data_IF_808571447297
#
_entry.id   IF_808571447297
#
_cell.length_a   1.000
_cell.length_b   1.000
_cell.length_c   1.000
_cell.angle_alpha   90.00
_cell.angle_beta   90.00
_cell.angle_gamma   90.00
#
_symmetry.space_group_name_H-M   'P 1'
#
loop_
_entity.id
_entity.type
_entity.pdbx_description
1 polymer ?
#
# COMPACT_ATOMS: atom_id res chain seq x y z
N UNK A 1 -12.86 123.15 53.15
CA UNK A 1 -12.35 122.00 52.43
C UNK A 1 -13.56 120.78 53.08
N UNK A 2 -13.86 119.73 53.18
CA UNK A 2 -14.55 118.82 53.75
C UNK A 2 -12.82 118.46 54.57
N UNK A 3 -12.70 118.29 56.10
CA UNK A 3 -11.74 117.27 56.18
C UNK A 3 -12.13 115.83 55.78
N UNK A 4 -11.36 115.07 56.16
CA UNK A 4 -11.95 113.69 55.93
C UNK A 4 -12.33 112.71 56.74
N UNK A 5 -13.07 113.36 57.87
CA UNK A 5 -13.71 113.17 59.23
C UNK A 5 -15.26 113.68 59.30
N UNK A 6 -15.58 114.58 58.29
CA UNK A 6 -16.94 114.99 58.81
C UNK A 6 -18.03 113.86 58.34
N UNK A 7 -19.13 113.67 58.88
CA UNK A 7 -19.89 112.37 58.50
C UNK A 7 -20.97 112.94 57.22
N UNK A 8 -20.32 111.95 56.38
CA UNK A 8 -21.08 112.61 55.06
C UNK A 8 -22.47 111.74 54.94
N UNK A 9 -23.47 112.69 54.89
CA UNK A 9 -25.33 111.89 54.99
C UNK A 9 -25.55 111.13 53.63
N UNK A 10 -26.24 110.27 53.71
CA UNK A 10 -26.47 109.33 52.88
C UNK A 10 -25.77 108.12 52.69
N UNK A 11 -24.32 107.84 53.10
CA UNK A 11 -23.55 107.00 52.53
C UNK A 11 -23.19 106.03 53.97
N UNK A 12 -23.07 104.54 53.19
CA UNK A 12 -23.09 103.67 54.60
C UNK A 12 -21.29 103.43 54.73
N UNK A 13 -20.76 104.09 55.44
CA UNK A 13 -18.91 103.91 55.73
C UNK A 13 -19.02 102.18 55.53
N UNK A 14 -20.06 101.74 56.62
CA UNK A 14 -19.27 100.35 56.79
C UNK A 14 -18.98 98.89 55.58
N UNK A 15 -20.71 99.44 54.53
CA UNK A 15 -20.78 98.79 53.29
C UNK A 15 -19.61 99.46 52.50
N UNK A 16 -19.16 100.62 52.13
CA UNK A 16 -17.92 100.67 51.21
C UNK A 16 -16.28 100.32 51.92
N UNK A 17 -16.39 100.41 53.55
CA UNK A 17 -15.19 99.38 53.69
C UNK A 17 -15.14 98.29 53.29
N UNK A 18 -16.12 97.73 53.58
CA UNK A 18 -16.40 96.40 53.07
C UNK A 18 -15.71 95.45 51.26
N UNK A 19 -16.62 97.16 50.98
CA UNK A 19 -16.11 96.77 49.52
C UNK A 19 -14.69 97.18 49.02
N UNK A 20 -14.15 98.12 49.74
CA UNK A 20 -12.80 98.20 49.97
C UNK A 20 -11.86 97.12 50.24
N UNK A 21 -12.31 96.71 51.17
CA UNK A 21 -11.67 95.56 51.65
C UNK A 21 -11.64 93.82 50.63
N UNK A 22 -12.87 93.90 50.08
CA UNK A 22 -12.91 92.79 49.28
C UNK A 22 -12.32 92.92 48.11
N UNK A 23 -11.87 94.10 47.28
CA UNK A 23 -11.16 94.95 46.33
C UNK A 23 -9.82 94.47 46.67
N UNK A 24 -9.23 94.44 47.61
CA UNK A 24 -7.45 94.01 47.88
C UNK A 24 -6.88 92.40 47.38
N UNK A 25 -6.42 92.69 46.91
CA UNK A 25 -5.58 91.58 46.43
C UNK A 25 -4.93 90.12 47.54
N UNK A 26 -5.45 89.79 47.77
CA UNK A 26 -5.47 88.48 48.73
C UNK A 26 -4.02 88.65 49.62
N UNK A 27 -2.90 88.77 48.66
CA UNK A 27 -1.50 88.79 49.12
C UNK A 27 -1.73 90.37 50.08
N UNK A 28 -1.82 91.45 49.62
CA UNK A 28 -1.43 92.36 50.13
C UNK A 28 -2.11 92.71 51.43
N UNK A 29 -3.70 91.74 51.23
CA UNK A 29 -4.91 91.92 52.19
C UNK A 29 -3.86 91.20 53.76
N UNK A 30 -3.34 89.85 52.77
CA UNK A 30 -2.11 89.29 53.94
C UNK A 30 -1.15 90.01 54.47
N UNK A 31 -0.44 90.62 54.33
CA UNK A 31 0.31 91.41 54.01
C UNK A 31 0.14 92.39 55.38
N UNK A 32 -0.84 93.60 55.44
CA UNK A 32 -1.66 94.09 56.20
C UNK A 32 -2.03 93.66 57.48
N UNK A 33 -2.76 92.62 57.58
CA UNK A 33 -3.12 91.54 58.44
C UNK A 33 -2.12 90.89 58.81
N UNK A 34 -0.78 90.41 58.78
CA UNK A 34 0.75 90.47 59.48
C UNK A 34 1.12 91.43 59.93
N UNK A 35 1.48 92.44 59.55
CA UNK A 35 1.76 93.81 59.98
C UNK A 35 1.13 94.21 61.58
N UNK A 36 -0.26 94.25 61.54
CA UNK A 36 -0.90 94.21 62.49
C UNK A 36 -0.98 93.46 63.39
N UNK A 37 0.10 93.51 64.56
CA UNK A 37 0.14 92.48 65.46
C UNK A 37 -1.39 92.30 66.24
N UNK A 38 -2.33 92.79 66.48
CA UNK A 38 -3.88 93.17 67.07
C UNK A 38 -4.74 92.38 66.16
N UNK A 39 -4.83 92.83 64.93
CA UNK A 39 -5.55 92.20 64.00
C UNK A 39 -4.53 90.60 63.63
N UNK A 40 -3.71 90.91 63.78
CA UNK A 40 -3.56 89.15 63.57
C UNK A 40 -3.54 88.58 64.18
N UNK A 41 -3.55 88.98 65.78
CA UNK A 41 -3.88 88.05 67.05
C UNK A 41 -5.64 87.75 66.96
N UNK A 42 -6.49 88.49 66.59
CA UNK A 42 -8.13 88.22 66.02
C UNK A 42 -8.09 87.69 65.02
N UNK A 43 -7.63 87.73 63.88
CA UNK A 43 -7.43 86.59 62.58
C UNK A 43 -7.16 84.87 62.99
N UNK A 44 -6.37 84.87 63.91
CA UNK A 44 -5.41 83.87 64.07
C UNK A 44 -6.59 83.14 65.63
N UNK A 45 -7.12 83.72 66.35
CA UNK A 45 -7.46 83.59 67.74
C UNK A 45 -8.67 81.68 67.14
N UNK A 46 -8.39 80.62 67.85
CA UNK A 46 -8.83 79.24 67.26
C UNK A 46 -8.17 78.51 66.35
N UNK A 47 -6.73 78.76 65.81
CA UNK A 47 -6.17 78.11 65.21
C UNK A 47 -6.21 78.55 63.91
N UNK A 48 -6.75 79.37 63.30
CA UNK A 48 -7.22 79.72 61.69
C UNK A 48 -5.86 80.31 61.16
N UNK A 49 -5.47 79.23 60.20
CA UNK A 49 -4.52 79.94 59.28
C UNK A 49 -4.96 81.14 58.31
N UNK A 50 -3.89 82.04 58.05
CA UNK A 50 -4.17 83.11 56.85
C UNK A 50 -4.22 82.54 55.15
N UNK A 51 -5.54 81.99 55.37
CA UNK A 51 -5.25 81.20 54.13
C UNK A 51 -6.23 82.01 53.05
N UNK A 52 -6.36 81.76 51.69
CA UNK A 52 -7.66 82.41 50.65
C UNK A 52 -8.80 81.85 51.59
N UNK A 53 -9.51 81.04 51.74
CA UNK A 53 -10.30 80.25 52.10
C UNK A 53 -10.55 80.83 53.25
N UNK A 54 -9.98 81.63 54.26
CA UNK A 54 -10.45 82.48 55.50
C UNK A 54 -10.75 83.80 55.56
N UNK A 55 -10.82 83.92 53.87
CA UNK A 55 -10.88 85.55 53.67
C UNK A 55 -12.16 85.94 54.64
N UNK A 56 -13.16 85.35 54.66
CA UNK A 56 -14.89 86.18 54.53
C UNK A 56 -14.54 86.41 56.30
N UNK A 57 -14.08 85.52 57.10
CA UNK A 57 -13.97 85.36 58.55
C UNK A 57 -12.70 86.47 58.87
N UNK A 58 -11.83 86.86 58.04
CA UNK A 58 -10.94 88.15 58.55
C UNK A 58 -11.63 89.26 57.99
N UNK A 59 -12.02 89.70 56.99
CA UNK A 59 -12.94 90.52 56.11
C UNK A 59 -14.11 91.14 58.09
N UNK A 60 -14.43 89.79 57.87
CA UNK A 60 -15.41 90.37 59.46
C UNK A 60 -14.73 90.69 60.74
N UNK A 61 -13.14 90.52 60.50
CA UNK A 61 -12.83 90.71 61.79
C UNK A 61 -12.28 92.36 61.68
N UNK A 62 -11.68 92.57 60.31
CA UNK A 62 -11.56 93.91 60.02
C UNK A 62 -12.34 94.79 60.09
N UNK A 63 -13.54 94.49 59.91
CA UNK A 63 -15.11 95.01 59.58
C UNK A 63 -15.37 95.45 61.30
N UNK A 64 -15.25 94.53 62.09
CA UNK A 64 -15.54 94.87 63.37
C UNK A 64 -14.54 95.84 63.91
N UNK A 65 -13.23 95.62 64.09
CA UNK A 65 -12.00 96.19 64.29
C UNK A 65 -12.27 97.84 63.61
N UNK A 66 -12.59 97.90 62.48
CA UNK A 66 -12.96 99.39 61.61
C UNK A 66 -14.25 100.06 62.44
N UNK A 67 -15.22 99.21 62.42
CA UNK A 67 -16.22 100.09 63.67
C UNK A 67 -15.77 100.24 64.45
N UNK A 68 -15.35 99.32 65.43
CA UNK A 68 -14.73 99.93 67.05
C UNK A 68 -13.57 101.13 66.91
N UNK A 69 -12.73 101.70 65.77
CA UNK A 69 -12.10 102.34 65.93
C UNK A 69 -13.04 103.44 64.36
N UNK A 70 -14.17 104.01 64.64
CA UNK A 70 -15.07 104.54 64.31
C UNK A 70 -14.76 105.10 63.04
N UNK A 71 -13.99 103.90 61.81
CA UNK A 71 -13.37 103.93 60.82
C UNK A 71 -12.16 105.40 60.59
N UNK A 72 -11.60 105.70 61.99
CA UNK A 72 -10.60 106.28 61.58
C UNK A 72 -9.51 106.06 60.43
N UNK A 73 -8.73 107.38 60.24
CA UNK A 73 -7.49 107.60 58.89
C UNK A 73 -6.57 106.68 59.41
N UNK A 74 -5.72 106.36 61.04
CA UNK A 74 -5.03 105.93 60.97
C UNK A 74 -4.93 103.83 61.29
N UNK A 75 -6.33 103.43 60.97
CA UNK A 75 -6.63 102.74 60.63
C UNK A 75 -6.87 101.87 59.13
N UNK A 76 -7.99 103.24 58.93
CA UNK A 76 -8.45 102.87 57.23
C UNK A 76 -7.33 102.87 56.00
N UNK A 77 -6.29 103.81 56.64
CA UNK A 77 -4.97 104.27 55.53
C UNK A 77 -4.06 102.89 55.40
N UNK A 78 -4.03 102.24 56.42
CA UNK A 78 -3.19 100.90 55.88
C UNK A 78 -3.90 100.10 55.28
N UNK A 79 -4.98 100.27 54.85
CA UNK A 79 -5.91 99.22 54.22
C UNK A 79 -6.55 99.69 52.68
N UNK A 80 -6.29 101.42 52.65
CA UNK A 80 -6.39 101.96 51.09
C UNK A 80 -5.33 102.25 50.35
N UNK A 81 -4.01 101.95 51.18
CA UNK A 81 -2.36 102.49 50.63
C UNK A 81 -2.62 100.90 49.52
N UNK A 82 -2.87 99.57 50.12
CA UNK A 82 -3.00 98.71 49.07
C UNK A 82 -4.01 98.50 47.92
N UNK A 83 -4.97 98.99 48.75
CA UNK A 83 -6.28 98.76 47.68
C UNK A 83 -6.60 99.84 46.13
N UNK A 84 -5.90 101.07 46.65
CA UNK A 84 -5.18 102.12 45.51
C UNK A 84 -4.38 101.66 44.37
N UNK A 85 -3.21 101.43 44.50
CA UNK A 85 -2.47 101.02 42.99
C UNK A 85 -3.45 99.66 42.71
N UNK A 86 -4.11 99.01 43.36
CA UNK A 86 -4.88 97.56 42.76
C UNK A 86 -5.84 98.11 41.49
N UNK A 87 -6.05 99.34 41.68
CA UNK A 87 -7.30 99.98 40.65
C UNK A 87 -6.66 100.71 39.41
N UNK A 88 -5.28 100.30 38.69
CA UNK A 88 -4.63 101.02 37.95
C UNK A 88 -4.78 101.62 37.45
N UNK A 89 -6.14 101.76 36.64
CA UNK A 89 -6.31 102.79 36.07
C UNK A 89 -6.97 104.08 36.39
N UNK A 90 -7.77 104.14 37.78
CA UNK A 90 -8.07 105.02 38.23
C UNK A 90 -6.82 105.74 39.22
N UNK A 91 -5.84 104.63 39.85
CA UNK A 91 -4.84 105.34 40.77
C UNK A 91 -3.69 106.44 39.00
N UNK A 92 -3.50 105.48 38.12
CA UNK A 92 -2.70 106.04 36.57
C UNK A 92 -3.39 107.95 36.77
N UNK A 93 -4.86 107.63 36.43
CA UNK A 93 -5.40 108.63 36.27
C UNK A 93 -5.33 110.00 37.05
N UNK A 94 -5.39 110.14 38.34
CA UNK A 94 -4.98 110.79 39.75
C UNK A 94 -3.65 110.78 40.00
N UNK A 95 -2.85 109.85 40.22
CA UNK A 95 -1.68 110.11 39.95
C UNK A 95 -0.80 111.25 39.17
N UNK A 96 -1.15 111.05 37.74
CA UNK A 96 -0.61 111.66 36.76
C UNK A 96 -1.10 113.11 36.38
N UNK A 97 -2.00 113.63 37.71
CA UNK A 97 -2.69 114.19 37.37
C UNK A 97 -2.00 115.31 38.72
N UNK A 98 -1.62 114.67 39.87
CA UNK A 98 -0.89 115.63 41.17
C UNK A 98 0.65 115.26 40.65
N UNK A 99 1.12 114.83 39.77
CA UNK A 99 2.89 114.53 39.16
C UNK A 99 2.88 115.76 38.15
N UNK A 100 1.54 115.95 37.50
CA UNK A 100 1.50 117.00 36.37
C UNK A 100 2.04 118.50 37.10
N UNK A 101 2.66 119.18 35.89
CA UNK A 101 2.96 120.77 36.00
C UNK A 101 1.20 121.54 35.74
N UNK A 102 0.24 120.82 36.05
CA UNK A 102 -1.23 121.86 35.90
C UNK A 102 -1.64 121.65 37.67
N UNK A 103 -1.36 120.58 38.17
CA UNK A 103 -1.27 120.84 39.63
C UNK A 103 -0.04 121.60 40.28
N UNK A 104 0.88 121.38 40.36
CA UNK A 104 2.09 122.49 40.75
C UNK A 104 1.27 123.50 40.88
N UNK A 105 1.58 124.09 39.77
CA UNK A 105 0.41 125.53 39.36
C UNK A 105 -0.61 126.11 40.05
N UNK A 106 -1.64 124.84 40.31
CA UNK A 106 -2.71 124.97 41.20
C UNK A 106 -2.28 125.02 42.47
N UNK A 107 -1.46 124.36 42.85
CA UNK A 107 -1.03 124.42 44.33
C UNK A 107 -0.20 125.22 44.58
N UNK A 108 0.55 126.06 44.12
CA UNK A 108 1.32 127.41 44.16
C UNK A 108 0.12 128.67 44.06
N UNK A 109 -1.24 128.82 43.50
CA UNK A 109 -1.48 129.48 43.02
C UNK A 109 -3.11 129.64 44.33
N UNK A 110 -2.99 128.32 45.13
CA UNK A 110 -3.78 128.69 45.90
C UNK A 110 -3.29 128.23 47.61
N UNK A 111 -2.21 128.23 47.62
CA UNK A 111 -1.28 128.09 48.74
C UNK A 111 -1.45 127.09 49.69
N UNK A 112 -1.60 125.68 48.79
CA UNK A 112 -2.15 124.50 49.36
C UNK A 112 -0.57 123.71 50.55
N UNK A 113 -0.53 123.63 51.28
CA UNK A 113 0.68 122.70 52.25
C UNK A 113 0.98 121.09 51.03
N UNK A 114 2.20 120.89 51.71
CA UNK A 114 2.84 119.43 51.28
C UNK A 114 1.50 118.51 51.79
N UNK A 115 1.05 118.00 52.59
CA UNK A 115 0.45 117.24 52.68
C UNK A 115 -1.50 116.94 52.37
N UNK A 116 -1.86 118.19 51.33
CA UNK A 116 -2.95 118.52 51.46
C UNK A 116 -3.15 118.16 49.45
N UNK A 117 -3.94 116.99 49.21
CA UNK A 117 -4.54 116.74 48.03
C UNK A 117 -5.68 117.36 48.07
N UNK A 118 -5.97 118.33 46.49
CA UNK A 118 -7.36 117.86 45.90
C UNK A 118 -8.00 118.31 44.70
N UNK A 119 -9.03 117.79 44.08
CA UNK A 119 -9.11 117.77 42.92
C UNK A 119 -9.77 119.19 42.94
N UNK A 120 -9.56 119.94 41.81
CA UNK A 120 -10.43 121.39 41.16
C UNK A 120 -12.11 120.17 40.39
N UNK A 121 -12.64 121.56 40.56
CA UNK A 121 -13.82 120.95 39.93
C UNK A 121 -14.28 120.17 38.73
N UNK A 122 -13.58 121.07 37.80
CA UNK A 122 -13.19 120.50 36.52
C UNK A 122 -12.46 119.51 36.15
N UNK A 123 -11.57 119.10 37.19
CA UNK A 123 -11.33 117.75 36.83
C UNK A 123 -11.48 117.35 37.36
N UNK A 124 -12.28 116.57 38.61
CA UNK A 124 -13.22 115.77 38.93
C UNK A 124 -14.29 115.03 38.07
N UNK A 125 -15.01 116.84 36.71
CA UNK A 125 -15.63 116.14 36.30
C UNK A 125 -15.17 115.27 35.04
N UNK A 126 -14.11 115.92 34.81
CA UNK A 126 -13.66 115.07 33.83
C UNK A 126 -12.76 113.37 34.07
N UNK A 127 -12.50 113.50 35.42
CA UNK A 127 -11.95 112.15 35.84
C UNK A 127 -13.26 111.18 36.21
N UNK A 128 -14.23 111.77 36.96
CA UNK A 128 -15.53 110.82 37.29
C UNK A 128 -16.66 109.79 36.52
N UNK A 129 -16.48 108.89 36.43
CA UNK A 129 -17.43 108.21 35.52
C UNK A 129 -17.92 107.60 36.42
N UNK A 130 -19.67 107.16 35.93
CA UNK A 130 -20.54 106.56 36.79
C UNK A 130 -20.05 105.10 37.28
N UNK A 131 -19.27 104.52 36.15
CA UNK A 131 -19.05 103.23 36.13
C UNK A 131 -17.78 103.09 37.28
N UNK A 132 -17.36 103.60 38.01
CA UNK A 132 -16.51 103.67 38.91
C UNK A 132 -16.87 104.30 39.79
N UNK A 133 -18.40 104.28 40.48
CA UNK A 133 -18.84 104.93 41.55
C UNK A 133 -18.61 104.44 42.68
N UNK A 134 -18.52 103.13 42.45
CA UNK A 134 -17.96 102.39 43.81
C UNK A 134 -16.41 102.48 44.43
N UNK A 135 -15.85 102.85 43.62
CA UNK A 135 -14.63 103.04 43.65
C UNK A 135 -14.44 104.41 43.93
N UNK A 136 -15.03 105.41 43.67
CA UNK A 136 -15.15 106.87 44.04
C UNK A 136 -15.85 107.26 45.47
N UNK A 137 -16.42 106.39 46.09
CA UNK A 137 -17.37 106.42 46.91
C UNK A 137 -16.19 106.13 48.16
N UNK A 138 -15.06 104.78 47.52
CA UNK A 138 -14.02 104.69 48.47
C UNK A 138 -13.12 106.06 49.02
N UNK A 139 -12.92 106.38 47.48
CA UNK A 139 -11.93 107.80 47.62
C UNK A 139 -12.44 108.91 48.55
N UNK A 140 -13.99 108.56 48.59
CA UNK A 140 -14.85 109.93 49.34
C UNK A 140 -14.60 109.45 50.85
N UNK A 141 -14.16 108.49 50.96
CA UNK A 141 -14.50 108.07 52.78
C UNK A 141 -13.09 107.65 53.19
N UNK A 142 -11.95 107.20 52.67
CA UNK A 142 -10.79 106.55 52.77
C UNK A 142 -9.56 107.25 52.31
N UNK A 143 -9.45 108.08 51.27
CA UNK A 143 -8.63 108.68 50.85
C UNK A 143 -8.06 109.81 51.76
N UNK A 144 -6.56 110.20 51.51
CA UNK A 144 -6.22 111.50 51.79
C UNK A 144 -6.94 112.98 50.98
N UNK A 145 -7.05 112.33 49.61
CA UNK A 145 -7.83 113.56 48.85
C UNK A 145 -9.14 114.69 49.82
N UNK A 146 -8.69 115.69 49.51
CA UNK A 146 -10.29 116.49 49.70
C UNK A 146 -10.95 116.56 48.99
N UNK A 147 -12.21 116.71 49.22
CA UNK A 147 -13.32 116.76 48.30
C UNK A 147 -14.44 118.48 48.38
N UNK A 148 -14.91 119.21 47.69
CA UNK A 148 -15.60 120.05 47.70
C UNK A 148 -17.09 119.39 48.25
N UNK A 149 -18.09 120.22 49.28
CA UNK A 149 -19.14 119.73 49.83
C UNK A 149 -19.82 119.62 47.90
N UNK A 150 -20.35 120.13 46.97
CA UNK A 150 -20.28 120.15 45.82
C UNK A 150 -20.29 118.47 45.20
N UNK A 151 -18.96 118.38 44.92
CA UNK A 151 -18.15 117.09 44.38
C UNK A 151 -18.87 115.77 45.41
N UNK A 152 -19.00 116.02 46.47
CA UNK A 152 -19.36 114.83 47.71
C UNK A 152 -21.05 114.79 47.37
N UNK A 153 -21.61 115.64 47.28
CA UNK A 153 -22.95 115.69 46.91
C UNK A 153 -23.66 115.16 45.43
N UNK A 154 -22.85 114.61 44.43
CA UNK A 154 -22.41 114.44 43.25
C UNK A 154 -22.36 112.95 42.91
N UNK A 155 -21.54 112.33 43.93
CA UNK A 155 -21.05 110.98 44.22
C UNK A 155 -22.41 110.16 44.67
N UNK A 156 -23.05 111.04 46.11
CA UNK A 156 -23.87 110.30 46.66
C UNK A 156 -25.39 110.18 46.24
N UNK A 157 -25.76 111.38 44.76
CA UNK A 157 -27.17 111.60 44.03
C UNK A 157 -27.31 110.71 43.16
N UNK A 158 -26.18 110.44 42.43
CA UNK A 158 -26.45 109.48 40.71
C UNK A 158 -26.95 107.92 41.13
N UNK A 159 -28.16 107.94 41.02
CA UNK A 159 -28.98 106.59 40.74
C UNK A 159 -29.85 106.62 39.03
N UNK A 160 -28.11 107.17 38.97
CA UNK A 160 -28.58 107.51 37.39
C UNK A 160 -28.24 105.86 36.50
N UNK A 161 -28.10 104.85 36.83
CA UNK A 161 -27.35 103.72 36.01
C UNK A 161 -28.26 102.59 35.16
N UNK A 162 -29.50 102.97 35.34
CA UNK A 162 -30.58 102.05 35.61
C UNK A 162 -30.63 101.84 33.88
N UNK A 163 -30.56 102.68 33.08
CA UNK A 163 -30.78 102.75 31.53
C UNK A 163 -29.27 101.70 31.28
N UNK A 164 -28.45 101.73 31.44
CA UNK A 164 -27.48 100.80 30.76
C UNK A 164 -27.09 99.52 31.60
N UNK A 165 -27.68 99.39 32.21
CA UNK A 165 -27.81 98.30 33.11
C UNK A 165 -29.04 97.31 31.92
N UNK A 166 -30.24 97.83 31.97
CA UNK A 166 -31.20 97.07 31.44
C UNK A 166 -30.70 96.44 29.64
N UNK A 167 -30.10 97.55 29.24
CA UNK A 167 -29.58 97.24 28.19
C UNK A 167 -28.34 95.95 28.35
N UNK A 168 -27.52 95.99 29.16
CA UNK A 168 -26.69 95.07 29.23
C UNK A 168 -27.53 93.95 29.44
N UNK A 169 -28.48 93.53 30.82
CA UNK A 169 -29.36 92.59 30.64
C UNK A 169 -29.88 92.22 29.25
N UNK A 170 -30.53 92.75 28.36
CA UNK A 170 -31.18 92.12 27.41
C UNK A 170 -30.04 91.69 26.25
N UNK A 171 -28.90 92.21 26.33
CA UNK A 171 -28.05 91.53 25.47
C UNK A 171 -27.05 90.32 26.24
N UNK A 172 -27.13 90.43 28.05
CA UNK A 172 -26.97 88.77 28.58
C UNK A 172 -27.90 87.99 28.13
N UNK A 173 -28.99 88.95 27.97
CA UNK A 173 -30.31 87.28 27.93
C UNK A 173 -30.39 86.39 26.46
N UNK A 174 -29.61 87.63 25.39
CA UNK A 174 -29.82 87.33 24.26
C UNK A 174 -28.57 85.99 23.73
N UNK A 175 -27.40 86.48 24.50
CA UNK A 175 -26.24 85.38 24.35
C UNK A 175 -26.56 84.43 25.09
N UNK A 176 -27.24 84.36 26.74
CA UNK A 176 -28.07 83.13 26.95
C UNK A 176 -29.05 82.18 26.22
N UNK A 177 -29.34 82.91 25.52
CA UNK A 177 -30.52 82.08 24.41
C UNK A 177 -29.37 81.33 23.59
N UNK A 178 -28.18 82.02 22.69
CA UNK A 178 -27.43 81.40 21.65
C UNK A 178 -26.61 80.23 22.33
N UNK A 179 -26.53 80.58 23.52
CA UNK A 179 -25.45 79.72 24.24
C UNK A 179 -26.20 78.49 24.87
N UNK A 180 -27.69 78.60 25.04
CA UNK A 180 -28.64 77.40 25.16
C UNK A 180 -29.16 76.60 23.73
N UNK A 181 -28.66 77.18 22.67
CA UNK A 181 -29.40 76.82 21.42
C UNK A 181 -27.81 75.98 21.23
N UNK A 182 -27.05 76.57 21.42
CA UNK A 182 -25.17 75.85 21.11
C UNK A 182 -25.13 74.42 22.02
N UNK A 183 -25.54 74.96 23.04
CA UNK A 183 -25.48 73.60 24.03
C UNK A 183 -26.44 72.44 23.44
N UNK A 184 -27.59 73.12 23.25
CA UNK A 184 -28.27 71.61 22.70
C UNK A 184 -27.99 71.17 21.59
N UNK A 185 -27.63 71.42 20.68
CA UNK A 185 -27.00 71.07 19.62
C UNK A 185 -25.67 70.43 20.07
N UNK A 186 -24.58 70.70 20.85
CA UNK A 186 -23.78 69.69 21.22
C UNK A 186 -24.33 69.01 21.82
N UNK A 187 -24.95 68.90 22.42
CA UNK A 187 -25.62 67.25 23.38
C UNK A 187 -26.59 66.71 22.31
N UNK A 188 -26.95 66.80 21.22
CA UNK A 188 -27.52 65.92 20.72
C UNK A 188 -26.35 65.63 19.72
N UNK A 189 -25.31 66.41 19.32
CA UNK A 189 -23.76 65.67 18.67
C UNK A 189 -23.56 64.95 19.36
N UNK A 190 -23.18 64.87 20.76
CA UNK A 190 -22.74 64.03 22.23
C UNK A 190 -23.40 62.92 22.00
N UNK A 191 -24.68 63.08 22.24
CA UNK A 191 -25.29 61.63 21.82
C UNK A 191 -25.69 60.74 21.03
N UNK A 192 -25.17 61.37 19.40
CA UNK A 192 -25.06 60.50 18.37
C UNK A 192 -24.03 59.71 18.25
N UNK A 193 -23.12 61.20 18.80
CA UNK A 193 -21.52 60.00 18.43
C UNK A 193 -21.19 59.49 20.25
N UNK A 194 -21.46 59.14 21.04
CA UNK A 194 -21.68 58.30 21.87
C UNK A 194 -22.82 56.94 21.23
N UNK A 195 -24.20 56.88 20.49
CA UNK A 195 -24.58 56.01 19.96
C UNK A 195 -23.75 55.19 18.93
N UNK A 196 -22.88 56.00 18.22
CA UNK A 196 -21.86 55.36 16.95
C UNK A 196 -20.73 54.33 17.68
N UNK A 197 -20.44 55.26 18.71
CA UNK A 197 -19.40 54.23 19.54
C UNK A 197 -19.73 53.23 20.68
N UNK A 198 -20.85 53.13 20.71
CA UNK A 198 -21.72 52.07 21.24
C UNK A 198 -21.78 50.82 20.05
N UNK A 199 -22.06 51.40 19.55
CA UNK A 199 -22.11 50.33 18.04
C UNK A 199 -20.80 49.69 17.33
N UNK A 200 -19.68 51.06 17.39
CA UNK A 200 -18.75 50.27 17.26
C UNK A 200 -17.70 49.44 17.68
N UNK A 201 -18.01 49.71 19.51
CA UNK A 201 -17.80 48.76 20.19
C UNK A 201 -18.10 47.63 20.01
N UNK A 202 -19.26 47.16 20.22
CA UNK A 202 -20.25 45.99 19.73
C UNK A 202 -19.54 45.39 19.11
N UNK A 203 -19.09 45.79 17.43
CA UNK A 203 -19.28 45.52 16.64
C UNK A 203 -17.43 44.87 16.63
N UNK A 204 -16.64 45.41 17.23
CA UNK A 204 -15.50 45.27 17.75
C UNK A 204 -15.86 43.97 18.35
N UNK A 205 -16.03 43.67 19.49
CA UNK A 205 -16.41 42.72 20.78
C UNK A 205 -16.91 41.01 19.74
N UNK A 206 -17.66 41.29 18.76
CA UNK A 206 -18.30 40.32 17.95
C UNK A 206 -16.84 39.65 17.01
N UNK A 207 -16.30 40.84 16.61
CA UNK A 207 -15.17 40.80 15.66
C UNK A 207 -14.48 39.94 16.10
N UNK A 208 -14.13 40.06 17.23
CA UNK A 208 -12.73 39.56 17.84
C UNK A 208 -13.97 38.02 18.81
N UNK A 209 -14.49 38.14 19.01
CA UNK A 209 -15.49 36.45 19.11
C UNK A 209 -15.19 35.65 18.21
N UNK A 210 -15.46 35.99 16.98
CA UNK A 210 -15.49 35.29 15.46
C UNK A 210 -13.80 34.98 15.35
N UNK A 211 -13.10 36.04 15.29
CA UNK A 211 -11.36 35.80 15.16
C UNK A 211 -11.13 34.88 16.07
N UNK A 212 -11.45 34.63 17.69
CA UNK A 212 -11.58 33.63 18.05
C UNK A 212 -11.59 32.12 17.66
N UNK A 213 -12.77 32.01 17.38
CA UNK A 213 -13.69 30.96 16.60
C UNK A 213 -12.70 30.00 15.35
N UNK A 214 -12.38 31.38 14.39
CA UNK A 214 -11.75 31.11 13.56
C UNK A 214 -10.60 30.40 14.29
N UNK A 215 -9.77 31.17 14.78
CA UNK A 215 -8.68 30.93 15.01
C UNK A 215 -8.14 29.08 15.92
N UNK A 216 -9.56 28.86 16.49
CA UNK A 216 -9.48 27.35 17.25
C UNK A 216 -9.41 26.52 16.04
N UNK A 217 -10.97 26.92 15.49
CA UNK A 217 -10.80 25.95 14.03
C UNK A 217 -10.00 25.69 12.99
N UNK A 218 -9.22 26.73 12.98
CA UNK A 218 -8.08 26.58 12.32
C UNK A 218 -6.77 25.86 12.86
N UNK A 219 -6.78 26.04 13.91
CA UNK A 219 -6.45 25.10 15.01
C UNK A 219 -6.66 23.27 14.76
N UNK A 220 -8.18 23.03 14.41
CA UNK A 220 -8.49 22.21 14.50
C UNK A 220 -8.51 20.98 13.27
N UNK A 221 -8.13 22.19 12.16
CA UNK A 221 -8.16 21.21 10.77
C UNK A 221 -6.79 21.11 10.66
N UNK A 222 -5.31 21.88 11.14
CA UNK A 222 -4.22 21.79 11.01
C UNK A 222 -4.16 20.19 11.91
N UNK A 223 -4.14 20.30 13.14
CA UNK A 223 -4.39 19.00 13.57
C UNK A 223 -4.71 18.23 12.78
N UNK A 224 -5.77 17.85 11.67
CA UNK A 224 -6.70 17.01 11.31
C UNK A 224 -5.61 16.62 10.31
N UNK A 225 -5.34 17.24 9.68
CA UNK A 225 -4.18 17.70 8.17
C UNK A 225 -3.16 16.65 8.92
N UNK A 226 -2.62 17.17 9.83
CA UNK A 226 -1.62 16.29 10.56
C UNK A 226 -1.72 14.88 10.61
N UNK A 227 -2.82 14.74 11.17
CA UNK A 227 -3.12 12.74 11.47
C UNK A 227 -3.27 12.30 9.70
N UNK A 228 -4.62 13.16 8.62
CA UNK A 228 -4.10 12.40 7.76
C UNK A 228 -2.75 12.25 6.85
N UNK A 229 -1.67 13.15 7.36
CA UNK A 229 -0.19 13.03 6.74
C UNK A 229 0.03 12.33 6.91
N UNK A 230 0.01 11.88 8.62
CA UNK A 230 0.91 11.05 9.76
C UNK A 230 -0.13 9.70 8.85
N UNK A 231 -1.29 9.56 8.62
CA UNK A 231 -1.71 7.81 8.19
C UNK A 231 -1.69 7.61 6.93
N UNK A 232 -1.66 8.49 5.69
CA UNK A 232 -1.15 8.42 4.35
C UNK A 232 0.46 7.79 4.10
N UNK A 233 1.51 8.31 5.15
CA UNK A 233 2.70 8.46 5.35
C UNK A 233 2.69 6.53 6.38
N UNK A 234 2.09 5.85 7.23
CA UNK A 234 1.80 4.64 7.51
C UNK A 234 1.21 3.67 5.74
N UNK A 235 0.06 4.34 5.21
CA UNK A 235 0.04 3.52 4.26
C UNK A 235 0.96 3.59 2.99
N UNK A 236 1.45 4.57 2.72
CA UNK A 236 2.39 4.41 1.99
C UNK A 236 3.55 3.12 2.33
N UNK A 237 4.16 3.03 3.52
CA UNK A 237 4.77 2.09 3.84
C UNK A 237 3.88 0.86 4.00
N UNK A 238 3.36 0.69 4.26
CA UNK A 238 2.08 -0.50 4.06
C UNK A 238 2.12 -1.30 2.39
N UNK A 239 1.94 -0.06 1.87
CA UNK A 239 1.92 -0.21 0.51
C UNK A 239 2.92 -1.08 -0.13
N UNK A 240 4.54 -0.08 0.07
CA UNK A 240 5.98 -0.80 -0.28
C UNK A 240 5.76 -1.74 0.59
N UNK A 241 5.70 -2.17 2.03
CA UNK A 241 5.94 -3.50 2.18
C UNK A 241 4.88 -4.58 1.59
N UNK A 242 3.61 -4.60 1.15
CA UNK A 242 2.84 -5.26 0.19
C UNK A 242 3.56 -5.62 -1.48
N UNK A 243 3.58 -4.29 -1.83
CA UNK A 243 5.01 -4.52 -2.71
C UNK A 243 6.19 -5.74 -2.82
N UNK A 244 6.82 -5.30 -1.91
CA UNK A 244 8.14 -6.28 -1.48
C UNK A 244 7.38 -7.92 -1.16
N UNK A 245 6.20 -8.05 -0.22
CA UNK A 245 6.12 -9.09 -0.26
C UNK A 245 5.75 -10.17 -1.24
N UNK A 246 4.92 -9.50 -2.68
CA UNK A 246 3.96 -9.54 -3.94
C UNK A 246 5.20 -10.12 -4.41
N UNK A 247 6.31 -8.99 -4.50
CA UNK A 247 7.46 -9.56 -5.61
C UNK A 247 8.18 -10.97 -5.13
N UNK A 248 8.39 -11.36 -3.39
CA UNK A 248 8.90 -12.32 -3.35
C UNK A 248 8.24 -13.37 -3.47
N UNK A 249 6.74 -13.51 -3.67
CA UNK A 249 6.02 -15.10 -3.45
C UNK A 249 5.89 -14.89 -4.96
N UNK A 250 6.51 -13.78 -5.93
CA UNK A 250 5.82 -13.36 -7.14
C UNK A 250 8.04 -14.75 -8.13
N UNK A 251 8.48 -14.25 -7.24
CA UNK A 251 10.31 -14.89 -7.71
C UNK A 251 9.75 -16.02 -6.99
N UNK A 252 9.37 -16.75 -5.73
CA UNK A 252 9.41 -17.90 -5.42
C UNK A 252 8.46 -18.92 -6.47
N UNK A 253 7.57 -18.17 -6.90
CA UNK A 253 6.74 -18.92 -7.58
C UNK A 253 6.84 -19.35 -8.66
N UNK A 254 7.81 -18.15 -9.51
CA UNK A 254 8.52 -18.23 -10.84
C UNK A 254 9.56 -19.71 -10.27
N UNK A 255 10.34 -19.45 -9.45
CA UNK A 255 11.25 -20.68 -9.23
C UNK A 255 10.88 -22.06 -9.36
N UNK A 256 9.86 -21.99 -8.73
CA UNK A 256 8.83 -23.32 -8.53
C UNK A 256 8.60 -23.49 -9.68
N UNK A 257 8.03 -22.68 -10.54
CA UNK A 257 7.52 -23.17 -11.94
C UNK A 257 8.52 -23.37 -12.51
N UNK A 258 9.76 -22.47 -12.69
CA UNK A 258 10.98 -23.30 -13.38
C UNK A 258 11.18 -24.88 -13.08
N UNK A 259 11.91 -24.61 -12.01
CA UNK A 259 11.95 -26.25 -11.77
C UNK A 259 11.25 -27.50 -11.98
N UNK A 260 9.20 -27.39 -11.54
CA UNK A 260 8.87 -27.57 -12.28
C UNK A 260 8.93 -27.80 -13.62
N UNK A 261 8.94 -27.17 -14.43
CA UNK A 261 9.15 -26.87 -15.69
C UNK A 261 10.40 -27.57 -16.77
N UNK A 262 11.42 -27.27 -16.02
CA UNK A 262 12.30 -28.47 -16.18
C UNK A 262 12.84 -30.00 -16.02
N UNK A 263 11.70 -30.44 -14.30
CA UNK A 263 11.76 -31.63 -14.48
C UNK A 263 10.87 -32.08 -15.56
N UNK A 264 9.93 -31.91 -16.15
CA UNK A 264 8.56 -32.13 -16.74
C UNK A 264 9.08 -32.53 -17.99
N UNK A 265 10.02 -31.36 -18.37
CA UNK A 265 10.98 -31.49 -19.86
C UNK A 265 11.95 -32.43 -19.72
N UNK A 266 12.95 -32.98 -18.74
CA UNK A 266 13.50 -34.13 -18.33
C UNK A 266 12.56 -35.47 -18.65
N UNK A 267 11.47 -35.33 -17.87
CA UNK A 267 10.77 -36.39 -17.90
C UNK A 267 10.02 -36.91 -19.05
N UNK A 268 9.56 -35.39 -20.30
CA UNK A 268 9.39 -35.76 -21.36
C UNK A 268 10.00 -35.98 -22.30
N UNK A 269 11.29 -35.85 -22.39
CA UNK A 269 12.70 -36.54 -22.90
C UNK A 269 13.09 -37.74 -22.75
N UNK A 270 12.44 -38.48 -21.27
CA UNK A 270 12.92 -39.54 -21.23
C UNK A 270 11.78 -40.55 -21.59
N UNK A 271 10.48 -40.08 -22.15
CA UNK A 271 9.51 -40.82 -22.26
C UNK A 271 9.44 -40.75 -24.00
N UNK A 272 9.78 -40.04 -24.66
CA UNK A 272 10.06 -39.94 -25.54
C UNK A 272 11.36 -40.49 -26.32
N UNK A 273 12.81 -40.89 -25.57
CA UNK A 273 13.65 -42.15 -25.92
C UNK A 273 13.21 -43.37 -25.94
N UNK A 274 12.28 -43.47 -24.98
CA UNK A 274 12.18 -44.80 -24.55
C UNK A 274 10.94 -45.27 -25.35
N UNK A 275 9.85 -44.14 -26.09
CA UNK A 275 9.10 -44.59 -26.77
C UNK A 275 9.76 -44.96 -28.76
N UNK A 276 10.94 -43.98 -28.75
CA UNK A 276 11.95 -44.54 -30.08
C UNK A 276 12.47 -45.88 -30.11
N UNK A 277 12.80 -45.94 -28.77
CA UNK A 277 13.51 -47.07 -28.18
C UNK A 277 12.81 -48.56 -28.83
N UNK A 278 11.66 -48.45 -28.37
CA UNK A 278 10.57 -49.64 -28.49
C UNK A 278 10.25 -49.28 -30.05
N UNK A 279 9.93 -48.13 -30.81
CA UNK A 279 9.65 -48.74 -31.90
C UNK A 279 10.79 -48.95 -32.90
N UNK A 280 11.90 -48.20 -32.65
CA UNK A 280 13.50 -49.38 -33.18
C UNK A 280 13.12 -50.92 -33.24
N UNK A 281 12.92 -51.28 -31.87
CA UNK A 281 13.01 -52.77 -31.78
C UNK A 281 11.88 -53.19 -32.15
N UNK A 282 10.31 -52.73 -32.09
CA UNK A 282 9.55 -52.83 -32.97
C UNK A 282 9.72 -53.01 -34.85
N UNK A 283 10.10 -52.21 -35.09
CA UNK A 283 11.28 -52.42 -36.81
C UNK A 283 11.55 -53.39 -36.40
N UNK A 284 12.56 -53.68 -36.07
CA UNK A 284 13.80 -54.84 -36.02
C UNK A 284 13.03 -55.81 -35.95
N UNK A 285 12.08 -56.22 -35.18
CA UNK A 285 11.53 -57.47 -34.81
C UNK A 285 10.35 -57.80 -36.11
N UNK A 286 9.81 -56.90 -36.29
CA UNK A 286 9.52 -57.03 -38.30
C UNK A 286 9.76 -57.12 -39.08
N UNK A 287 11.12 -56.65 -39.16
CA UNK A 287 11.91 -57.28 -40.28
C UNK A 287 12.05 -58.53 -40.11
N UNK A 288 12.97 -59.05 -38.82
CA UNK A 288 13.16 -60.36 -38.37
C UNK A 288 11.75 -61.31 -38.41
N UNK A 289 10.76 -60.63 -38.05
CA UNK A 289 9.67 -61.94 -38.72
C UNK A 289 9.72 -62.00 -40.25
N UNK A 290 9.86 -60.78 -41.04
CA UNK A 290 9.74 -60.88 -42.55
C UNK A 290 10.63 -61.75 -42.44
N UNK A 291 11.74 -61.68 -42.30
CA UNK A 291 13.36 -62.61 -42.90
C UNK A 291 12.88 -64.21 -42.50
N UNK A 292 12.17 -64.65 -41.31
CA UNK A 292 12.20 -66.00 -40.85
C UNK A 292 10.79 -66.38 -41.73
N UNK A 293 9.45 -65.37 -41.96
CA UNK A 293 8.71 -66.24 -43.09
C UNK A 293 8.98 -66.33 -44.35
N UNK A 294 9.97 -65.78 -45.13
CA UNK A 294 10.86 -66.10 -45.85
C UNK A 294 11.79 -66.85 -46.08
N UNK A 295 12.60 -67.23 -44.64
CA UNK A 295 13.13 -68.67 -44.80
C UNK A 295 12.39 -69.77 -44.88
N UNK A 296 10.95 -69.55 -44.47
CA UNK A 296 9.64 -70.65 -43.95
C UNK A 296 9.72 -71.26 -45.23
N UNK A 297 9.64 -69.97 -45.99
CA UNK A 297 8.95 -70.31 -46.98
C UNK A 297 9.62 -71.58 -48.54
N UNK A 298 10.81 -70.43 -48.51
CA UNK A 298 12.16 -71.17 -49.00
C UNK A 298 12.29 -72.74 -48.24
N UNK A 299 12.20 -72.71 -46.86
CA UNK A 299 12.09 -74.09 -46.80
C UNK A 299 11.06 -74.91 -47.22
N UNK A 300 9.79 -74.46 -46.67
CA UNK A 300 8.75 -75.38 -48.14
C UNK A 300 9.18 -75.71 -49.09
N UNK A 301 9.23 -74.67 -49.83
CA UNK A 301 9.49 -75.27 -51.07
C UNK A 301 11.06 -76.08 -51.75
N UNK A 302 11.97 -76.58 -50.31
CA UNK A 302 12.51 -77.50 -50.41
C UNK A 302 12.38 -78.55 -50.18
N UNK A 303 11.05 -78.80 -48.75
CA UNK A 303 10.56 -80.08 -48.70
C UNK A 303 9.60 -80.62 -50.09
N UNK A 304 8.86 -79.57 -50.25
CA UNK A 304 8.15 -80.21 -51.52
C UNK A 304 8.80 -80.44 -52.84
N UNK A 305 10.16 -79.92 -52.94
CA UNK A 305 11.15 -80.50 -54.14
C UNK A 305 11.38 -81.90 -53.66
N UNK A 306 12.52 -81.83 -52.63
CA UNK A 306 12.79 -82.97 -52.29
C UNK A 306 11.35 -84.63 -52.02
N UNK A 307 10.15 -83.79 -51.58
CA UNK A 307 9.00 -85.02 -51.45
C UNK A 307 8.67 -84.99 -52.55
N UNK A 308 8.81 -84.66 -53.57
CA UNK A 308 8.47 -84.87 -55.43
C UNK A 308 9.90 -85.49 -55.70
N UNK A 309 11.32 -85.68 -55.58
CA UNK A 309 12.03 -86.30 -55.62
C UNK A 309 12.02 -88.31 -55.07
N UNK A 310 11.57 -87.92 -53.74
CA UNK A 310 11.50 -89.50 -52.82
C UNK A 310 10.16 -90.22 -53.50
N UNK A 311 9.47 -89.44 -54.58
CA UNK A 311 7.60 -89.98 -55.12
C UNK A 311 8.30 -90.62 -56.42
N UNK A 312 9.21 -89.99 -56.68
CA UNK A 312 9.82 -90.41 -58.78
C UNK A 312 10.37 -91.67 -57.96
N UNK A 313 11.65 -92.04 -57.05
CA UNK A 313 12.39 -92.53 -56.53
C UNK A 313 11.66 -93.81 -56.28
N UNK A 314 10.95 -93.95 -55.38
CA UNK A 314 9.64 -94.75 -55.39
C UNK A 314 9.04 -95.45 -56.11
N UNK A 315 9.08 -94.49 -57.22
CA UNK A 315 7.98 -95.12 -58.20
C UNK A 315 8.86 -96.22 -59.23
N UNK A 316 10.24 -95.67 -58.97
CA UNK A 316 11.55 -96.63 -59.86
C UNK A 316 11.24 -97.37 -59.26
N UNK A 317 11.64 -97.46 -57.73
CA UNK A 317 11.86 -98.68 -57.11
C UNK A 317 10.86 -99.93 -57.24
N UNK A 318 9.66 -99.49 -57.33
CA UNK A 318 8.07 -100.46 -57.43
C UNK A 318 8.39 -100.56 -58.96
N UNK A 319 9.27 -99.85 -60.08
CA UNK A 319 9.38 -100.90 -60.99
C UNK A 319 10.48 -102.03 -61.18
N UNK A 320 11.44 -101.69 -60.73
CA UNK A 320 12.41 -102.39 -60.76
C UNK A 320 12.19 -103.49 -59.75
N UNK A 321 11.22 -103.69 -58.62
CA UNK A 321 10.84 -104.52 -57.53
C UNK A 321 10.20 -105.74 -58.43
N UNK A 322 9.08 -105.04 -59.90
CA UNK A 322 8.11 -106.24 -60.08
C UNK A 322 9.31 -106.76 -61.59
N UNK A 323 10.67 -106.69 -61.58
CA UNK A 323 11.90 -107.42 -62.51
C UNK A 323 11.75 -109.93 -61.77
N UNK A 324 11.74 -109.72 -61.00
CA UNK A 324 12.11 -110.51 -60.44
C UNK A 324 10.67 -111.60 -60.27
N UNK A 325 9.45 -110.90 -60.29
CA UNK A 325 8.42 -111.81 -60.23
C UNK A 325 7.49 -112.09 -61.70
N UNK A 326 7.98 -111.34 -62.64
CA UNK A 326 8.26 -111.57 -64.14
C UNK A 326 8.80 -112.92 -64.67
N UNK A 327 10.10 -112.85 -64.12
CA UNK A 327 10.99 -113.87 -64.00
C UNK A 327 10.60 -115.16 -63.81
N UNK A 328 9.85 -115.04 -62.82
CA UNK A 328 9.69 -116.47 -61.78
C UNK A 328 8.13 -116.74 -62.45
N UNK A 329 7.22 -116.14 -63.08
CA UNK A 329 6.13 -116.46 -63.74
C UNK A 329 6.19 -117.37 -64.73
N UNK A 330 7.85 -117.71 -65.69
CA UNK A 330 7.92 -118.23 -67.28
C UNK A 330 8.34 -119.01 -66.50
N UNK A 331 8.76 -119.77 -65.42
CA UNK A 331 9.56 -121.07 -64.89
C UNK A 331 8.85 -122.43 -64.94
N UNK A 332 8.89 -123.40 -65.86
CA UNK A 332 8.16 -124.75 -65.23
C UNK A 332 8.61 -125.84 -64.55
N UNK A 333 8.31 -125.13 -63.57
CA UNK A 333 8.70 -126.20 -62.23
C UNK A 333 8.89 -127.45 -61.91
N UNK A 334 7.86 -127.75 -62.49
CA UNK A 334 7.60 -129.25 -62.99
C UNK A 334 8.77 -129.90 -63.22
N UNK A 335 9.18 -129.51 -64.11
CA UNK A 335 10.28 -129.89 -65.26
C UNK A 335 11.63 -130.03 -64.34
N UNK A 336 11.41 -128.87 -63.58
CA UNK A 336 12.76 -128.63 -62.84
C UNK A 336 12.76 -129.98 -61.23
N UNK A 337 11.57 -129.92 -60.96
CA UNK A 337 11.82 -130.90 -59.69
C UNK A 337 11.97 -132.33 -60.01
N UNK A 338 11.78 -132.53 -61.59
CA UNK A 338 12.88 -134.01 -62.01
C UNK A 338 13.55 -134.15 -62.15
N UNK A 339 14.15 -133.09 -62.35
CA UNK A 339 16.20 -133.52 -62.83
C UNK A 339 16.71 -133.91 -60.81
N UNK A 340 16.32 -133.52 -59.84
CA UNK A 340 16.80 -133.20 -58.81
C UNK A 340 17.03 -134.85 -58.06
N UNK A 341 18.11 -135.48 -58.08
CA UNK A 341 18.23 -136.24 -57.37
C UNK A 341 18.41 -136.22 -55.59
N UNK A 342 17.52 -136.05 -55.11
CA UNK A 342 17.57 -135.70 -53.53
C UNK A 342 17.66 -137.44 -52.42
N UNK A 343 18.60 -136.80 -51.89
CA UNK A 343 18.82 -138.39 -50.70
C UNK A 343 17.88 -138.25 -49.83
N UNK A 344 17.52 -139.59 -49.52
CA UNK A 344 16.36 -139.95 -48.31
C UNK A 344 16.47 -138.96 -47.41
N UNK A 345 17.35 -139.09 -46.28
CA UNK A 345 17.53 -138.17 -45.05
C UNK A 345 16.75 -136.33 -45.69
N UNK A 346 17.38 -136.25 -46.53
CA UNK A 346 17.43 -134.64 -47.41
C UNK A 346 15.82 -134.57 -47.59
N UNK A 347 15.25 -135.70 -48.29
CA UNK A 347 13.96 -135.54 -48.48
C UNK A 347 12.72 -135.62 -47.83
N UNK A 348 13.25 -136.44 -46.63
CA UNK A 348 12.42 -136.34 -45.29
C UNK A 348 12.43 -134.95 -44.64
N UNK A 349 13.26 -134.08 -44.48
CA UNK A 349 13.21 -132.09 -44.46
C UNK A 349 12.94 -131.70 -45.05
N UNK A 350 13.54 -131.53 -46.52
CA UNK A 350 12.40 -131.03 -47.56
C UNK A 350 10.83 -131.22 -47.29
N UNK A 351 10.79 -132.46 -47.03
CA UNK A 351 9.48 -132.90 -46.62
C UNK A 351 8.40 -132.54 -45.20
N UNK A 352 9.25 -131.86 -44.04
CA UNK A 352 9.18 -131.78 -42.80
C UNK A 352 9.06 -130.10 -42.57
N UNK A 353 9.77 -129.42 -43.31
CA UNK A 353 9.69 -127.98 -43.95
C UNK A 353 8.85 -127.33 -44.82
N UNK A 354 8.15 -128.57 -45.12
CA UNK A 354 7.05 -127.97 -46.83
C UNK A 354 5.99 -129.04 -46.18
N UNK A 355 5.13 -128.27 -45.38
CA UNK A 355 4.15 -128.67 -44.55
C UNK A 355 2.89 -128.89 -45.16
N UNK A 356 2.95 -129.66 -46.45
CA UNK A 356 2.19 -130.81 -47.69
C UNK A 356 3.03 -131.49 -48.65
N UNK A 357 3.68 -132.20 -48.61
CA UNK A 357 4.44 -133.17 -49.12
C UNK A 357 3.74 -135.02 -49.18
N UNK A 358 2.96 -134.92 -49.87
CA UNK A 358 2.32 -136.16 -50.43
C UNK A 358 3.46 -136.41 -51.53
N UNK A 359 4.35 -137.42 -51.21
CA UNK A 359 5.34 -137.47 -52.05
C UNK A 359 4.99 -139.20 -53.32
N UNK A 360 3.83 -139.07 -52.83
CA UNK A 360 2.81 -140.22 -53.80
C UNK A 360 1.75 -139.71 -54.59
N UNK A 361 1.83 -139.10 -56.10
CA UNK A 361 1.66 -139.55 -57.08
C UNK A 361 1.64 -138.57 -58.54
N UNK A 362 2.37 -137.33 -58.44
CA UNK A 362 2.60 -135.87 -59.56
C UNK A 362 3.77 -135.69 -59.58
N UNK A 363 4.94 -135.92 -58.28
CA UNK A 363 6.12 -135.47 -58.66
C UNK A 363 6.60 -133.94 -59.08
N UNK A 364 5.60 -133.33 -58.72
CA UNK A 364 5.11 -131.70 -58.55
C UNK A 364 5.80 -130.76 -57.00
N UNK A 365 6.80 -129.83 -57.34
CA UNK A 365 7.72 -129.37 -55.52
C UNK A 365 6.70 -128.29 -56.03
N UNK A 366 5.95 -127.41 -55.17
CA UNK A 366 5.42 -126.69 -54.37
C UNK A 366 6.12 -125.98 -53.43
N UNK A 367 6.63 -124.83 -53.42
CA UNK A 367 7.03 -123.94 -52.36
C UNK A 367 5.81 -123.09 -51.53
N UNK A 368 5.85 -123.67 -50.16
CA UNK A 368 5.25 -122.30 -49.28
C UNK A 368 5.63 -120.90 -49.17
N UNK A 369 4.91 -119.82 -50.37
CA UNK A 369 5.98 -118.54 -50.24
C UNK A 369 6.58 -118.67 -51.43
N UNK A 370 7.10 -117.10 -51.23
CA UNK A 370 8.41 -117.35 -52.29
C UNK A 370 9.86 -116.89 -52.18
N UNK A 371 11.04 -117.80 -53.08
CA UNK A 371 11.76 -118.33 -52.77
C UNK A 371 13.02 -117.34 -51.72
N UNK A 372 12.21 -115.60 -52.18
CA UNK A 372 13.08 -114.93 -51.14
C UNK A 372 12.70 -115.03 -49.60
N UNK A 373 11.46 -115.22 -49.29
CA UNK A 373 11.10 -115.86 -48.27
C UNK A 373 12.01 -116.93 -46.97
N UNK A 374 11.77 -118.53 -48.38
CA UNK A 374 12.37 -119.28 -47.66
C UNK A 374 14.01 -119.00 -47.75
N UNK A 375 14.54 -118.07 -48.77
CA UNK A 375 16.10 -117.92 -48.42
C UNK A 375 16.44 -117.45 -47.07
N UNK A 376 15.38 -116.40 -46.80
CA UNK A 376 15.12 -115.54 -45.66
C UNK A 376 15.13 -116.07 -44.64
N UNK A 377 14.64 -117.38 -44.53
CA UNK A 377 14.06 -118.13 -43.07
C UNK A 377 15.05 -118.83 -43.17
N UNK A 378 15.89 -119.32 -43.76
CA UNK A 378 17.50 -120.22 -43.90
C UNK A 378 18.26 -119.13 -43.38
N UNK A 379 18.60 -117.94 -44.02
CA UNK A 379 19.54 -116.89 -43.18
C UNK A 379 18.78 -116.17 -41.70
N UNK A 380 17.92 -116.39 -41.50
CA UNK A 380 17.37 -116.07 -40.01
C UNK A 380 18.13 -116.95 -39.48
N UNK A 381 17.54 -118.29 -39.29
CA UNK A 381 18.69 -119.32 -38.67
C UNK A 381 20.01 -119.27 -37.88
N UNK A 382 20.58 -118.81 -39.18
CA UNK A 382 21.84 -118.46 -38.86
C UNK A 382 22.30 -117.04 -38.54
N UNK A 383 21.64 -115.95 -38.32
CA UNK A 383 21.79 -114.61 -37.84
C UNK A 383 21.57 -114.70 -36.33
N UNK A 384 20.60 -115.82 -36.39
CA UNK A 384 20.22 -115.90 -34.50
C UNK A 384 21.22 -116.78 -34.01
N UNK A 385 21.64 -117.89 -34.65
CA UNK A 385 23.02 -118.28 -33.81
C UNK A 385 24.03 -117.65 -34.02
N UNK A 386 24.60 -116.60 -35.20
CA UNK A 386 25.55 -116.05 -34.74
C UNK A 386 25.29 -114.80 -33.76
N UNK A 387 24.44 -114.46 -33.77
CA UNK A 387 23.86 -113.12 -32.55
C UNK A 387 23.89 -114.06 -31.35
N UNK A 388 23.84 -115.37 -31.23
CA UNK A 388 23.49 -115.92 -29.66
C UNK A 388 25.19 -116.18 -29.89
N UNK A 389 26.11 -116.18 -30.67
CA UNK A 389 27.34 -116.71 -30.23
C UNK A 389 28.59 -115.52 -29.85
N UNK A 390 28.01 -114.39 -30.64
CA UNK A 390 28.92 -113.01 -30.77
C UNK A 390 28.36 -112.72 -29.18
N UNK A 391 27.07 -113.33 -28.19
CA UNK A 391 27.03 -112.46 -27.06
C UNK A 391 26.87 -113.77 -26.07
N UNK A 392 27.71 -114.43 -26.30
CA UNK A 392 28.06 -116.09 -25.76
C UNK A 392 28.46 -115.58 -24.27
N UNK A 393 29.66 -114.23 -23.76
CA UNK A 393 29.87 -114.34 -23.05
C UNK A 393 28.87 -113.51 -21.66
N UNK A 394 28.16 -112.19 -22.23
CA UNK A 394 27.13 -111.82 -21.41
C UNK A 394 26.10 -113.41 -21.15
N UNK A 395 25.56 -113.87 -21.89
CA UNK A 395 24.37 -114.91 -21.96
C UNK A 395 25.09 -116.34 -20.94
N UNK A 396 26.23 -116.60 -21.36
CA UNK A 396 27.32 -117.87 -19.88
C UNK A 396 26.88 -117.73 -19.08
N UNK A 397 27.34 -115.97 -18.54
CA UNK A 397 27.32 -115.40 -17.45
C UNK A 397 25.50 -115.14 -16.76
N UNK A 398 24.52 -114.87 -17.56
CA UNK A 398 23.32 -114.95 -17.47
C UNK A 398 22.61 -116.13 -16.58
N UNK A 399 22.76 -116.96 -17.65
CA UNK A 399 22.21 -118.59 -17.78
C UNK A 399 22.82 -119.17 -16.69
N UNK A 400 23.83 -118.56 -15.83
CA UNK A 400 24.82 -119.30 -14.77
C UNK A 400 26.03 -120.29 -14.23
N UNK A 401 25.72 -121.24 -16.47
CA UNK A 401 26.33 -122.26 -15.98
C UNK A 401 26.67 -122.33 -17.90
N UNK A 402 28.21 -122.45 -18.13
CA UNK A 402 28.33 -121.63 -19.90
C UNK A 402 28.47 -123.58 -19.96
N UNK A 403 28.84 -124.83 -19.47
CA UNK A 403 28.29 -125.83 -20.07
C UNK A 403 27.36 -126.09 -21.02
N UNK A 404 25.97 -125.76 -19.44
CA UNK A 404 24.46 -125.93 -20.17
C UNK A 404 24.03 -125.12 -21.02
N UNK A 405 24.91 -123.86 -21.14
CA UNK A 405 24.68 -123.02 -22.65
C UNK A 405 24.79 -123.48 -23.85
N UNK A 406 25.86 -123.85 -24.25
CA UNK A 406 26.65 -124.48 -25.22
C UNK A 406 25.74 -125.84 -25.62
N UNK A 407 25.47 -127.11 -24.28
CA UNK A 407 25.02 -128.07 -25.20
C UNK A 407 23.58 -127.36 -25.70
N UNK A 408 22.76 -126.63 -24.87
CA UNK A 408 21.41 -126.07 -25.84
C UNK A 408 21.19 -125.52 -27.00
N UNK A 409 22.96 -125.18 -27.34
CA UNK A 409 22.54 -124.50 -28.69
C UNK A 409 22.97 -125.97 -29.91
N UNK A 410 23.12 -126.67 -29.24
CA UNK A 410 23.86 -127.94 -30.33
C UNK A 410 22.75 -128.33 -31.05
N UNK A 411 21.38 -128.28 -30.94
CA UNK A 411 20.69 -128.36 -32.09
C UNK A 411 20.25 -126.82 -33.17
N UNK A 412 20.64 -125.66 -32.73
CA UNK A 412 20.85 -124.70 -33.57
C UNK A 412 22.17 -125.07 -34.46
N UNK A 413 23.44 -125.27 -34.30
CA UNK A 413 24.01 -125.77 -34.95
C UNK A 413 24.28 -126.59 -36.11
N UNK A 414 23.36 -127.27 -35.54
CA UNK A 414 23.04 -128.88 -36.33
C UNK A 414 21.40 -128.10 -37.73
N UNK A 415 20.60 -127.31 -37.13
CA UNK A 415 19.97 -126.72 -38.12
C UNK A 415 20.77 -125.50 -39.03
N UNK A 416 21.51 -124.59 -38.46
CA UNK A 416 22.13 -123.84 -39.35
C UNK A 416 23.20 -125.15 -40.16
N UNK A 417 23.79 -126.12 -40.03
CA UNK A 417 24.68 -126.66 -40.76
C UNK A 417 23.74 -127.22 -41.89
N UNK A 418 22.76 -127.90 -41.64
CA UNK A 418 21.58 -128.44 -42.58
C UNK A 418 20.90 -127.47 -43.49
N UNK A 419 20.81 -125.96 -42.91
CA UNK A 419 20.52 -124.66 -43.91
C UNK A 419 21.26 -124.75 -44.39
N UNK A 420 22.53 -124.35 -44.09
CA UNK A 420 24.10 -124.20 -45.02
C UNK A 420 23.95 -125.41 -46.07
N UNK A 421 23.61 -126.58 -45.81
CA UNK A 421 23.21 -127.34 -46.98
C UNK A 421 22.35 -127.24 -47.76
N UNK A 422 21.29 -126.72 -47.38
CA UNK A 422 20.20 -126.76 -48.28
C UNK A 422 20.58 -125.66 -49.41
N UNK A 423 21.18 -124.15 -48.67
CA UNK A 423 21.22 -123.67 -49.26
C UNK A 423 22.20 -123.36 -50.70
N UNK A 424 23.35 -124.45 -49.83
CA UNK A 424 24.34 -125.39 -50.98
C UNK A 424 23.56 -126.10 -52.16
N UNK A 425 22.43 -126.60 -51.97
CA UNK A 425 21.75 -127.31 -53.12
C UNK A 425 21.32 -126.18 -53.55
N UNK A 426 20.42 -125.30 -52.89
CA UNK A 426 19.75 -124.24 -53.41
C UNK A 426 20.22 -123.49 -54.74
N UNK A 427 21.39 -123.18 -54.26
CA UNK A 427 22.33 -122.54 -55.19
C UNK A 427 23.40 -123.09 -56.53
N UNK A 428 23.76 -124.73 -56.01
CA UNK A 428 23.62 -125.65 -57.10
C UNK A 428 22.48 -126.14 -58.16
N UNK A 429 21.04 -125.80 -57.36
CA UNK A 429 20.07 -125.83 -58.76
C UNK A 429 20.09 -124.72 -59.29
N UNK A 430 19.57 -123.02 -58.80
CA UNK A 430 20.03 -122.00 -59.55
C UNK A 430 21.21 -122.49 -60.28
N UNK A 431 22.45 -122.24 -59.83
CA UNK A 431 22.95 -122.59 -60.93
C UNK A 431 23.35 -123.31 -61.93
N UNK A 432 22.61 -124.50 -62.12
CA UNK A 432 22.51 -125.56 -63.12
C UNK A 432 20.83 -125.06 -63.50
N UNK A 433 20.31 -124.49 -63.28
CA UNK A 433 19.05 -123.87 -64.16
C UNK A 433 18.99 -122.59 -64.64
N UNK A 434 20.32 -121.44 -64.16
CA UNK A 434 21.15 -120.34 -64.94
C UNK A 434 21.66 -120.93 -66.13
N UNK A 435 22.34 -122.22 -66.31
CA UNK A 435 23.24 -122.71 -67.23
C UNK A 435 22.43 -123.55 -67.91
N UNK A 436 21.31 -124.07 -67.63
CA UNK A 436 20.39 -125.67 -68.74
C UNK A 436 19.35 -124.53 -69.38
N UNK A 437 19.12 -123.61 -68.80
CA UNK A 437 17.64 -122.90 -69.35
C UNK A 437 18.01 -121.65 -69.90
N UNK A 438 19.03 -120.55 -69.64
CA UNK A 438 19.20 -119.33 -69.98
C UNK A 438 19.96 -119.30 -71.77
N UNK A 439 19.11 -119.01 -72.67
CA UNK A 439 19.82 -118.41 -73.72
C UNK A 439 19.87 -116.92 -73.34
N UNK A 440 20.90 -116.41 -74.42
CA UNK A 440 21.24 -114.73 -74.40
C UNK A 440 19.81 -114.33 -74.52
N UNK A 441 19.09 -114.97 -75.90
CA UNK A 441 17.96 -113.78 -75.78
C UNK A 441 17.04 -114.00 -75.03
N UNK A 442 16.67 -114.57 -74.11
CA UNK A 442 15.66 -114.28 -72.91
C UNK A 442 16.08 -113.25 -71.93
N UNK A 443 16.47 -112.37 -72.01
CA UNK A 443 17.56 -111.77 -71.12
C UNK A 443 17.05 -110.11 -71.53
N UNK A 444 15.99 -109.97 -73.01
CA UNK A 444 15.96 -108.79 -73.96
C UNK A 444 14.53 -108.33 -73.10
N UNK A 445 13.98 -106.70 -73.03
CA UNK A 445 13.50 -106.23 -72.39
C UNK A 445 11.99 -106.61 -73.44
N UNK A 446 10.81 -106.81 -73.18
CA UNK A 446 9.63 -106.56 -74.09
C UNK A 446 9.57 -105.28 -74.37
N UNK A 447 9.29 -104.83 -75.77
CA UNK A 447 9.10 -103.58 -76.78
C UNK A 447 7.51 -103.36 -76.85
N UNK A 448 7.86 -102.65 -75.93
CA UNK A 448 5.89 -101.76 -75.77
C UNK A 448 6.19 -101.24 -76.65
N UNK A 449 5.15 -100.92 -78.02
CA UNK A 449 4.51 -100.23 -79.17
C UNK A 449 4.03 -98.89 -78.50
N UNK A 450 5.28 -97.90 -78.94
CA UNK A 450 5.49 -96.97 -78.83
C UNK A 450 3.54 -95.61 -79.36
N UNK A 451 2.49 -96.01 -78.27
CA UNK A 451 1.38 -95.14 -78.52
C UNK A 451 1.76 -93.22 -78.96
N UNK A 452 1.06 -93.32 -80.16
CA UNK A 452 1.36 -91.99 -80.84
C UNK A 452 1.23 -90.35 -79.86
N UNK A 453 1.78 -89.67 -79.58
CA UNK A 453 1.59 -88.59 -79.11
C UNK A 453 0.89 -87.57 -79.96
N UNK A 454 -0.04 -87.20 -79.55
CA UNK A 454 -1.54 -86.07 -80.20
C UNK A 454 -0.63 -84.72 -79.55
N UNK A 455 0.08 -83.76 -80.52
CA UNK A 455 -0.09 -82.35 -80.14
C UNK A 455 -1.18 -82.06 -79.69
N UNK A 456 -1.33 -81.00 -78.83
CA UNK A 456 -2.05 -80.07 -79.20
C UNK A 456 -0.83 -78.61 -78.41
N UNK A 457 -0.32 -78.19 -79.07
CA UNK A 457 0.47 -77.00 -79.05
C UNK A 457 -0.52 -75.94 -78.66
N UNK A 458 0.65 -74.99 -77.17
CA UNK A 458 0.72 -73.79 -76.87
C UNK A 458 2.02 -73.16 -77.62
#
# INVERSE_FOLDING_TARGET
MLENNEPIQGLDQARVFSVMVEQIPWPNLRAYVQANAQVMKLCSVGGYRLEPKTRDRIHRVLLREAQKAEFSQAFCNGLFVPWYPSHTELHKTIEDYFHSEEYKKHRETNNLGEDVYVLPDDVFERFFKVNDLEKWHVLLCFSPLQFTKSQAQKLVSETGGNAELISRLRDMEARMQDLDKEHNRLLSEHQTIKSQYEQASAATQESRKVERTLRTDYAGLEKKLEVSQAENRRLRERIQDLEKTQAQAATLLAEQMAQTTTRLERDTQRVTAERDAWQIKYEQLRGENRELERKLHEAKQQIHAAEHQLQQLRAEMEHLSSFPALLFNKFDWPKVGAQLKLTPALSRQFNSLIRKLSYEQDRSLTIEGTLPQFWERLMTTERDLIDNIAKSNSREVMKGNAEKYWMDLTDSFEDVRIGLEARTILLKMLHEIFYQILELDDLEAPIVPLGKTKDTGI
#
